data_IF_288439139690
#
_entry.id   IF_288439139690
#
_cell.length_a   1.000
_cell.length_b   1.000
_cell.length_c   1.000
_cell.angle_alpha   90.00
_cell.angle_beta   90.00
_cell.angle_gamma   90.00
#
_symmetry.space_group_name_H-M   'P 1'
#
loop_
_entity.id
_entity.type
_entity.pdbx_description
1 polymer ?
#
# COMPACT_ATOMS: atom_id res chain seq x y z
N UNK A 1 -0.92 -3.66 10.61
CA UNK A 1 -1.44 -4.25 9.80
C UNK A 1 -0.72 -6.09 9.53
N UNK A 2 -1.38 -6.78 9.63
CA UNK A 2 -0.78 -8.25 9.91
C UNK A 2 -0.32 -8.36 8.55
N UNK A 3 0.39 -9.79 8.63
CA UNK A 3 0.94 -10.23 7.25
C UNK A 3 0.11 -10.87 5.83
N UNK A 4 -1.53 -11.15 6.99
CA UNK A 4 -2.30 -11.94 5.57
C UNK A 4 -3.23 -10.00 5.21
N UNK A 5 -3.65 -9.45 5.46
CA UNK A 5 -3.54 -7.74 5.21
C UNK A 5 -3.01 -7.65 4.59
N UNK A 6 -1.80 -7.52 4.43
CA UNK A 6 -0.30 -7.20 3.27
C UNK A 6 -0.62 -7.97 2.11
N UNK A 7 -0.75 -8.90 2.54
CA UNK A 7 -0.79 -10.45 1.28
C UNK A 7 -2.19 -10.00 0.38
N UNK A 8 -3.47 -9.98 0.90
CA UNK A 8 -4.45 -9.37 0.22
C UNK A 8 -4.51 -7.74 -1.24
N UNK A 9 -3.24 -6.83 -0.28
CA UNK A 9 -2.79 -6.35 -1.04
C UNK A 9 -2.12 -5.87 -1.98
N UNK A 10 -0.77 -7.50 -2.19
CA UNK A 10 0.24 -7.87 -3.16
C UNK A 10 -0.74 -7.85 -4.45
N UNK A 11 -1.67 -8.43 -4.82
CA UNK A 11 -1.96 -8.61 -6.29
C UNK A 11 -2.86 -7.01 -6.93
N UNK A 12 -3.47 -6.51 -6.25
CA UNK A 12 -3.97 -5.36 -6.81
C UNK A 12 -2.72 -4.17 -6.82
N UNK A 13 -1.79 -4.24 -5.88
CA UNK A 13 -0.60 -3.62 -5.91
C UNK A 13 -0.14 -3.73 -7.05
N UNK A 14 0.26 -5.36 -7.67
CA UNK A 14 0.87 -6.02 -8.94
C UNK A 14 0.41 -4.81 -10.01
N UNK A 15 -0.99 -5.07 -9.96
CA UNK A 15 -1.60 -4.40 -10.99
C UNK A 15 -1.65 -2.76 -11.53
N UNK A 16 -1.77 -2.27 -10.04
CA UNK A 16 -0.92 -1.05 -10.51
C UNK A 16 0.10 -0.86 -10.72
N UNK A 17 1.06 -1.20 -10.36
CA UNK A 17 3.03 -1.27 -10.64
C UNK A 17 3.24 -1.52 -12.33
N UNK A 18 1.78 -2.67 -12.91
CA UNK A 18 1.93 -2.79 -14.52
C UNK A 18 1.29 -1.81 -15.00
N UNK A 19 0.10 -1.00 -14.81
CA UNK A 19 -0.50 -0.06 -15.24
C UNK A 19 0.81 0.97 -15.47
N UNK A 20 1.33 1.41 -14.00
CA UNK A 20 2.40 2.37 -14.35
C UNK A 20 3.48 2.32 -15.21
N UNK A 21 3.91 1.60 -14.71
CA UNK A 21 5.24 0.90 -16.09
C UNK A 21 4.39 1.15 -17.34
N UNK A 22 3.29 0.30 -18.34
CA UNK A 22 3.18 0.62 -18.96
C UNK A 22 2.66 2.02 -19.47
N UNK A 23 2.26 3.28 -18.55
CA UNK A 23 2.11 4.68 -18.28
C UNK A 23 3.46 5.31 -18.81
N UNK A 24 4.83 4.72 -17.85
CA UNK A 24 5.67 5.16 -18.04
C UNK A 24 6.70 4.91 -19.36
N UNK A 25 6.27 3.37 -20.03
CA UNK A 25 7.00 3.04 -21.03
C UNK A 25 6.52 3.69 -22.13
N UNK A 26 5.26 4.60 -22.27
CA UNK A 26 4.25 5.10 -23.30
C UNK A 26 3.72 3.75 -24.05
N UNK A 27 3.01 2.82 -23.27
CA UNK A 27 2.97 1.72 -24.22
C UNK A 27 1.42 0.94 -23.30
N UNK A 28 0.37 2.51 -22.46
CA UNK A 28 -0.25 2.15 -22.13
C UNK A 28 -1.32 1.77 -22.75
N UNK A 29 -1.91 0.40 -23.56
CA UNK A 29 -3.34 1.24 -24.15
C UNK A 29 -4.42 0.74 -23.64
N UNK A 30 -5.40 2.03 -23.41
CA UNK A 30 -6.47 2.32 -22.26
C UNK A 30 -7.05 1.13 -22.82
N UNK A 31 -7.76 0.51 -23.97
CA UNK A 31 -8.81 -0.45 -24.88
C UNK A 31 -8.23 -1.84 -24.07
N UNK A 32 -6.79 -2.10 -24.50
CA UNK A 32 -6.45 -3.40 -24.12
C UNK A 32 -6.22 -3.83 -22.35
N UNK A 33 -5.55 -2.58 -22.08
CA UNK A 33 -5.48 -2.51 -20.46
C UNK A 33 -6.64 -2.51 -19.24
N UNK A 34 -7.82 -2.30 -20.09
CA UNK A 34 -8.97 -1.89 -19.58
C UNK A 34 -9.33 -3.38 -18.73
N UNK A 35 -8.75 -4.08 -18.76
CA UNK A 35 -9.19 -5.97 -18.37
C UNK A 35 -8.59 -5.73 -17.01
N UNK A 36 -7.51 -5.26 -17.15
CA UNK A 36 -6.58 -5.30 -15.89
C UNK A 36 -6.68 -4.01 -15.01
N UNK A 37 -7.43 -3.08 -15.56
CA UNK A 37 -7.70 -2.17 -14.20
C UNK A 37 -9.51 -2.19 -13.88
N UNK A 38 -10.02 -2.86 -14.70
CA UNK A 38 -11.54 -3.56 -14.25
C UNK A 38 -11.34 -4.95 -12.93
N UNK A 39 -9.85 -6.13 -13.49
CA UNK A 39 -9.70 -6.70 -12.10
C UNK A 39 -9.29 -5.79 -11.38
N UNK A 40 -8.72 -4.85 -11.05
CA UNK A 40 -7.98 -3.95 -10.11
C UNK A 40 -9.32 -3.07 -8.96
N UNK A 41 -10.58 -2.42 -10.15
CA UNK A 41 -11.30 -2.11 -9.22
C UNK A 41 -12.57 -3.20 -8.70
N UNK A 42 -12.64 -4.42 -9.32
CA UNK A 42 -13.09 -5.45 -8.78
C UNK A 42 -12.58 -5.73 -7.30
N UNK A 43 -11.29 -5.85 -7.31
CA UNK A 43 -10.51 -6.40 -6.30
C UNK A 43 -10.58 -5.08 -5.37
N UNK A 44 -10.31 -3.98 -5.73
CA UNK A 44 -10.48 -3.12 -4.67
C UNK A 44 -11.84 -2.44 -4.45
N UNK A 45 -12.74 -2.79 -4.64
CA UNK A 45 -14.18 -2.97 -4.14
C UNK A 45 -14.10 -4.51 -2.87
N UNK A 46 -13.20 -5.44 -2.68
CA UNK A 46 -13.66 -6.54 -1.63
C UNK A 46 -12.40 -5.82 -0.61
N UNK A 47 -11.07 -5.10 -0.99
CA UNK A 47 -10.47 -4.40 -0.24
C UNK A 47 -11.14 -3.34 0.79
N UNK A 48 -11.97 -2.84 -0.18
CA UNK A 48 -12.78 -1.25 0.54
C UNK A 48 -13.75 -2.22 1.94
N UNK A 49 -14.30 -3.14 1.63
CA UNK A 49 -15.64 -4.18 2.49
C UNK A 49 -14.43 -4.57 3.61
N UNK A 50 -13.61 -4.51 3.77
CA UNK A 50 -13.11 -5.06 5.14
C UNK A 50 -13.05 -4.70 5.76
N UNK A 51 -13.14 -5.38 7.14
CA UNK A 51 -13.46 -4.67 8.39
C UNK A 51 -12.14 -3.91 9.09
N UNK A 52 -11.07 -4.47 8.76
CA UNK A 52 -9.97 -3.41 9.23
C UNK A 52 -9.65 -2.30 8.23
N UNK A 53 -10.76 -2.15 7.39
CA UNK A 53 -11.02 -0.85 6.90
C UNK A 53 -11.20 0.18 8.11
N UNK A 54 -10.82 0.72 8.90
CA UNK A 54 -11.11 1.98 9.74
C UNK A 54 -10.37 3.07 9.30
N UNK A 55 -11.28 4.22 9.78
CA UNK A 55 -10.20 5.20 9.21
C UNK A 55 -8.83 5.59 10.58
N UNK A 56 -7.81 6.22 9.76
CA UNK A 56 -7.05 6.21 10.23
C UNK A 56 -5.86 5.25 10.35
N UNK A 57 -6.32 3.65 10.46
CA UNK A 57 -5.62 2.89 10.21
C UNK A 57 -4.53 2.39 8.88
N UNK A 58 -3.63 1.72 9.45
CA UNK A 58 -2.55 1.74 8.43
C UNK A 58 -3.38 1.27 7.13
N UNK A 59 -4.00 0.40 7.37
CA UNK A 59 -5.08 -0.52 6.40
C UNK A 59 -5.61 0.43 5.38
N UNK A 60 -6.36 1.37 5.71
CA UNK A 60 -7.07 2.74 5.40
C UNK A 60 -6.03 3.84 4.70
N UNK A 61 -5.12 3.97 5.07
CA UNK A 61 -3.73 4.92 4.66
C UNK A 61 -3.68 3.77 3.14
N UNK A 62 -3.14 2.78 3.58
CA UNK A 62 -2.58 2.47 1.99
C UNK A 62 -3.56 2.12 0.56
N UNK A 63 -5.13 1.82 1.63
CA UNK A 63 -5.68 1.58 0.50
C UNK A 63 -6.08 3.32 -0.26
N UNK A 64 -5.81 4.26 0.84
CA UNK A 64 -6.28 5.56 0.19
C UNK A 64 -5.26 6.08 -0.99
N UNK A 65 -4.33 5.32 -0.38
CA UNK A 65 -3.32 5.97 -1.47
C UNK A 65 -3.48 5.19 -2.89
N UNK A 66 -3.63 3.98 -2.70
CA UNK A 66 -3.45 3.28 -3.70
C UNK A 66 -4.83 3.41 -4.71
N UNK A 67 -5.88 3.66 -4.28
CA UNK A 67 -7.03 4.50 -4.50
C UNK A 67 -6.66 6.00 -5.59
N UNK A 68 -6.17 6.77 -4.54
CA UNK A 68 -5.54 8.20 -4.97
C UNK A 68 -4.87 7.77 -6.39
N UNK A 69 -3.77 6.91 -6.30
CA UNK A 69 -2.74 6.46 -7.39
C UNK A 69 -3.57 6.01 -8.76
N UNK A 70 -4.43 5.20 -8.42
CA UNK A 70 -5.38 4.68 -9.36
C UNK A 70 -6.30 5.56 -10.03
N UNK A 71 -6.70 6.79 -9.37
CA UNK A 71 -7.30 8.24 -9.93
C UNK A 71 -6.38 8.46 -10.63
N UNK A 72 -5.23 8.73 -10.57
CA UNK A 72 -4.41 9.08 -11.68
C UNK A 72 -4.02 8.77 -13.18
N UNK A 73 -3.83 7.19 -12.78
CA UNK A 73 -4.30 6.55 -13.87
C UNK A 73 -5.28 6.64 -14.99
N UNK A 74 -6.53 6.38 -14.17
CA UNK A 74 -7.66 6.94 -14.53
C UNK A 74 -7.92 8.13 -15.30
N UNK A 75 -7.71 8.91 -14.83
CA UNK A 75 -7.37 10.66 -15.74
C UNK A 75 -6.76 10.42 -16.74
N UNK A 76 -5.43 9.63 -16.93
CA UNK A 76 -4.86 9.11 -18.65
C UNK A 76 -5.47 7.88 -19.18
N UNK A 77 -6.63 7.46 -18.84
CA UNK A 77 -7.26 6.64 -19.46
C UNK A 77 -8.67 7.03 -18.66
N UNK A 78 -9.86 7.72 -19.66
CA UNK A 78 -10.87 7.72 -19.20
C UNK A 78 -12.22 6.90 -19.01
N UNK A 79 -11.09 5.67 -20.29
CA UNK A 79 -12.44 4.62 -20.56
C UNK A 79 -11.99 3.35 -19.02
N UNK A 80 -11.20 3.69 -18.08
CA UNK A 80 -10.79 2.68 -17.07
C UNK A 80 -12.03 2.64 -16.01
N UNK A 81 -12.17 1.82 -15.83
CA UNK A 81 -13.99 1.82 -14.40
C UNK A 81 -13.50 2.39 -13.30
N UNK A 82 -14.66 3.71 -12.85
CA UNK A 82 -14.69 4.14 -11.41
C UNK A 82 -14.49 3.47 -10.48
N UNK A 83 -13.48 3.52 -9.55
CA UNK A 83 -13.46 2.61 -8.04
C UNK A 83 -14.81 2.97 -7.28
N UNK A 84 -15.14 1.87 -6.28
CA UNK A 84 -16.66 2.19 -5.57
C UNK A 84 -15.94 3.33 -4.75
N UNK A 85 -16.99 4.21 -3.91
CA UNK A 85 -16.56 5.42 -3.04
C UNK A 85 -16.11 4.82 -1.63
N UNK A 86 -15.11 5.22 -1.27
CA UNK A 86 -14.25 4.50 0.10
C UNK A 86 -15.48 4.61 1.00
N UNK A 87 -16.14 3.40 1.44
CA UNK A 87 -17.14 3.16 2.60
C UNK A 87 -16.23 3.18 4.16
N UNK A 88 -16.18 4.50 4.53
CA UNK A 88 -15.53 4.60 5.96
C UNK A 88 -16.01 3.96 7.16
N UNK A 89 -15.59 3.17 7.56
CA UNK A 89 -16.20 2.64 8.82
C UNK A 89 -15.86 3.60 10.18
N UNK A 90 -16.71 5.19 10.11
CA UNK A 90 -16.00 5.84 11.35
C UNK A 90 -16.03 4.96 12.43
N UNK A 91 -14.25 4.61 12.57
CA UNK A 91 -14.69 4.14 14.76
C UNK A 91 -15.43 4.86 15.52
N UNK A 92 -16.74 4.13 16.24
CA UNK A 92 -17.28 4.08 17.46
C UNK A 92 -16.62 3.83 18.61
N UNK A 93 -15.65 4.79 19.22
CA UNK A 93 -15.34 4.77 20.58
C UNK A 93 -14.43 5.75 20.99
N UNK A 94 -14.72 6.75 21.87
CA UNK A 94 -14.04 7.99 22.54
C UNK A 94 -14.29 9.13 21.51
N UNK A 95 -15.39 10.33 21.73
CA UNK A 95 -15.64 10.57 23.03
C UNK A 95 -16.94 10.69 23.65
N UNK A 96 -17.21 10.35 25.03
CA UNK A 96 -18.29 10.32 25.80
C UNK A 96 -17.80 11.84 26.83
N UNK A 97 -18.81 12.72 27.14
CA UNK A 97 -18.45 13.76 28.29
C UNK A 97 -17.17 14.41 28.58
N UNK A 98 -16.51 15.31 28.47
CA UNK A 98 -16.88 16.50 28.82
C UNK A 98 -16.49 17.67 28.33
N UNK A 99 -17.23 18.51 27.67
CA UNK A 99 -16.75 19.88 27.28
C UNK A 99 -17.49 20.68 28.70
N UNK A 100 -16.91 21.16 29.80
CA UNK A 100 -17.71 22.30 30.03
C UNK A 100 -16.15 23.17 30.99
N UNK A 101 -16.34 24.78 30.19
CA UNK A 101 -15.69 25.68 30.83
C UNK A 101 -14.43 26.03 30.91
N UNK A 102 -14.10 26.98 30.33
CA UNK A 102 -13.29 28.09 30.43
C UNK A 102 -12.33 28.11 31.70
N UNK A 103 -11.09 28.27 31.38
CA UNK A 103 -10.00 29.30 32.06
C UNK A 103 -8.63 28.98 33.03
N UNK A 104 -7.80 30.20 32.95
CA UNK A 104 -6.95 30.11 33.76
C UNK A 104 -5.51 29.50 33.98
N UNK A 105 -3.90 29.97 33.96
CA UNK A 105 -3.27 30.19 34.55
C UNK A 105 -2.88 29.80 35.69
N UNK A 106 -1.32 29.53 35.13
CA UNK A 106 0.09 29.05 36.04
C UNK A 106 0.28 28.10 37.06
N UNK A 107 1.52 27.46 36.89
CA UNK A 107 2.58 27.80 38.69
C UNK A 107 3.34 26.38 38.71
N UNK A 108 4.21 25.85 38.71
CA UNK A 108 5.44 25.74 39.25
C UNK A 108 5.41 24.19 40.58
N UNK A 109 6.85 23.34 39.87
CA UNK A 109 6.98 22.56 41.15
C UNK A 109 7.60 21.56 40.38
N UNK A 110 8.90 20.94 40.29
CA UNK A 110 9.95 20.53 40.71
C UNK A 110 9.73 19.62 41.44
N UNK A 111 10.24 18.16 41.50
CA UNK A 111 12.10 17.60 40.93
C UNK A 111 11.57 16.53 40.68
N UNK A 112 12.68 15.81 39.45
CA UNK A 112 13.25 14.29 40.15
C UNK A 112 14.25 13.89 38.97
N UNK A 113 15.64 14.71 39.35
CA UNK A 113 16.65 13.54 38.54
C UNK A 113 16.45 11.88 38.27
N UNK A 114 16.79 11.70 36.79
CA UNK A 114 17.13 10.91 36.34
C UNK A 114 18.73 11.20 35.47
N UNK A 115 19.98 10.96 35.87
CA UNK A 115 20.84 10.98 35.19
C UNK A 115 21.03 9.81 33.98
N UNK A 116 20.87 9.83 32.96
CA UNK A 116 21.79 9.04 32.42
C UNK A 116 22.11 9.71 30.49
N UNK A 117 23.54 10.54 30.33
CA UNK A 117 24.19 10.12 29.72
C UNK A 117 23.86 10.86 28.47
N UNK A 118 24.75 12.26 27.71
CA UNK A 118 24.33 12.75 26.56
C UNK A 118 25.80 11.75 26.15
N UNK A 119 25.29 11.03 25.12
CA UNK A 119 25.95 9.96 24.36
C UNK A 119 27.17 11.06 23.31
N UNK A 120 28.58 11.53 23.54
CA UNK A 120 28.98 12.60 23.11
C UNK A 120 29.46 11.62 21.91
N UNK A 121 29.04 11.91 20.51
CA UNK A 121 29.39 11.81 19.57
C UNK A 121 30.65 12.30 18.71
N UNK A 122 31.19 12.14 19.14
CA UNK A 122 33.05 12.87 18.25
C UNK A 122 32.57 12.86 17.13
N UNK A 123 32.63 13.20 16.32
CA UNK A 123 32.01 13.57 14.76
C UNK A 123 33.29 13.48 14.39
N UNK A 124 34.49 12.74 14.22
CA UNK A 124 35.56 12.83 13.74
C UNK A 124 35.92 13.06 12.10
N UNK A 125 36.17 13.78 11.45
CA UNK A 125 36.39 14.41 10.44
C UNK A 125 36.64 13.39 9.33
N UNK A 126 35.63 12.90 8.72
CA UNK A 126 35.41 12.34 7.06
C UNK A 126 36.85 11.53 6.71
N UNK A 127 36.29 10.41 6.19
CA UNK A 127 36.52 10.02 4.88
C UNK A 127 35.23 9.34 3.97
N UNK A 128 34.64 10.13 3.22
CA UNK A 128 33.63 10.48 2.54
C UNK A 128 33.64 9.47 0.85
N UNK A 129 33.99 8.28 2.07
CA UNK A 129 34.18 7.16 0.45
C UNK A 129 33.71 5.74 1.59
N UNK A 130 33.23 5.27 2.37
CA UNK A 130 33.04 4.43 3.10
C UNK A 130 31.37 3.97 2.55
N UNK A 131 30.53 4.72 2.84
CA UNK A 131 28.86 4.69 3.06
C UNK A 131 28.00 4.56 1.60
N UNK A 132 29.56 5.24 0.20
CA UNK A 132 29.01 5.16 -0.74
C UNK A 132 28.71 3.38 -1.57
N UNK A 133 29.56 2.57 -1.10
CA UNK A 133 29.76 1.24 -1.51
C UNK A 133 28.88 0.53 -1.35
N UNK A 134 27.85 0.41 -0.31
CA UNK A 134 27.61 -0.77 0.56
C UNK A 134 25.59 -0.27 -0.36
N UNK A 135 25.68 0.64 -1.11
CA UNK A 135 24.03 1.00 -1.38
C UNK A 135 24.00 0.32 -2.89
N UNK A 136 24.98 0.28 -3.68
CA UNK A 136 24.39 -0.56 -4.86
C UNK A 136 24.64 -1.53 -4.78
N UNK A 137 24.75 -2.48 -4.09
CA UNK A 137 24.94 -3.99 -3.58
C UNK A 137 23.28 -4.17 -2.89
N UNK A 138 22.73 -3.47 -2.39
CA UNK A 138 21.35 -4.01 -1.96
C UNK A 138 20.57 -3.48 -2.83
N UNK A 139 20.90 -2.11 -3.27
CA UNK A 139 20.47 -1.78 -4.68
C UNK A 139 20.15 -2.81 -5.96
N UNK A 140 20.83 -3.75 -6.25
CA UNK A 140 20.98 -4.48 -7.27
C UNK A 140 20.32 -5.81 -6.64
N UNK A 141 20.80 -6.20 -5.32
CA UNK A 141 19.80 -7.55 -4.59
C UNK A 141 18.40 -6.83 -4.77
N UNK A 142 18.11 -5.88 -4.52
CA UNK A 142 16.25 -5.37 -3.85
C UNK A 142 15.93 -5.52 -5.75
N UNK A 143 16.45 -4.53 -6.92
CA UNK A 143 16.53 -4.73 -8.18
C UNK A 143 15.76 -5.80 -8.63
N UNK A 144 16.41 -7.22 -8.66
CA UNK A 144 16.85 -8.26 -9.04
C UNK A 144 15.22 -9.21 -8.64
N UNK A 145 15.37 -8.98 -6.94
CA UNK A 145 13.91 -9.49 -6.17
C UNK A 145 12.69 -8.87 -6.69
N UNK A 146 12.89 -7.83 -7.00
CA UNK A 146 11.71 -6.75 -7.22
C UNK A 146 11.14 -6.53 -8.47
N UNK A 147 11.98 -6.31 -9.48
CA UNK A 147 11.29 -6.73 -10.67
C UNK A 147 10.70 -8.18 -11.50
N UNK A 148 11.36 -9.45 -10.82
CA UNK A 148 11.44 -10.31 -11.10
C UNK A 148 10.15 -11.29 -10.33
N UNK A 149 10.35 -10.32 -8.78
CA UNK A 149 9.06 -11.01 -7.84
C UNK A 149 8.03 -10.65 -8.22
N UNK A 150 7.28 -9.38 -8.66
CA UNK A 150 5.81 -9.21 -9.22
C UNK A 150 5.55 -10.12 -10.27
N UNK A 151 6.43 -10.24 -11.07
CA UNK A 151 6.23 -11.35 -12.70
C UNK A 151 5.80 -12.40 -12.30
N UNK A 152 6.29 -13.31 -10.72
CA UNK A 152 6.59 -14.62 -10.90
C UNK A 152 4.94 -14.66 -9.63
N UNK A 153 4.53 -13.31 -9.23
CA UNK A 153 3.17 -13.12 -8.51
C UNK A 153 1.70 -13.26 -9.27
N UNK A 154 2.42 -12.85 -10.49
CA UNK A 154 1.05 -12.54 -11.74
C UNK A 154 1.15 -13.76 -12.31
N UNK A 155 2.13 -14.86 -12.76
CA UNK A 155 1.98 -15.49 -13.17
C UNK A 155 1.36 -17.10 -12.48
N UNK A 156 1.44 -16.80 -11.15
CA UNK A 156 1.08 -18.08 -10.18
C UNK A 156 -0.15 -17.49 -10.23
N UNK A 157 -0.63 -16.35 -10.16
CA UNK A 157 -2.47 -16.23 -10.23
C UNK A 157 -3.07 -16.39 -11.16
N UNK A 158 -2.47 -15.95 -12.12
CA UNK A 158 -2.82 -16.62 -13.90
C UNK A 158 -2.62 -17.88 -14.13
N UNK A 159 -1.59 -18.83 -13.52
CA UNK A 159 -1.78 -19.99 -13.83
C UNK A 159 -3.29 -20.50 -12.33
N UNK A 160 -3.30 -20.10 -11.48
CA UNK A 160 -4.75 -20.77 -10.48
C UNK A 160 -6.02 -20.31 -11.12
N UNK A 161 -5.96 -19.43 -12.08
CA UNK A 161 -7.75 -19.27 -12.82
C UNK A 161 -7.62 -19.91 -13.76
N UNK A 162 -6.50 -20.39 -14.66
CA UNK A 162 -6.83 -21.21 -15.17
C UNK A 162 -6.77 -22.93 -15.29
N UNK A 163 -6.33 -23.55 -14.14
CA UNK A 163 -6.72 -24.47 -13.59
C UNK A 163 -7.68 -24.49 -13.07
N UNK A 164 -8.31 -23.60 -11.95
CA UNK A 164 -9.94 -23.38 -11.69
C UNK A 164 -10.72 -23.60 -13.08
N UNK A 165 -10.71 -23.12 -14.42
CA UNK A 165 -11.32 -22.66 -15.15
C UNK A 165 -11.29 -24.37 -15.75
N UNK A 166 -10.22 -24.96 -15.96
CA UNK A 166 -10.30 -26.67 -16.56
C UNK A 166 -10.96 -27.05 -15.73
N UNK A 167 -10.91 -27.28 -14.64
CA UNK A 167 -11.66 -28.34 -13.06
C UNK A 167 -12.84 -28.08 -13.65
N UNK A 168 -13.21 -26.46 -13.12
CA UNK A 168 -15.00 -26.25 -13.81
C UNK A 168 -15.80 -27.07 -14.71
N UNK A 169 -14.86 -27.09 -16.11
CA UNK A 169 -15.27 -27.72 -17.20
C UNK A 169 -14.97 -29.31 -17.10
N UNK A 170 -14.17 -29.39 -16.62
CA UNK A 170 -14.37 -31.10 -15.98
C UNK A 170 -15.77 -31.81 -15.32
N UNK A 171 -15.95 -30.69 -14.13
CA UNK A 171 -17.20 -31.28 -13.48
C UNK A 171 -18.25 -30.91 -13.97
N UNK A 172 -18.38 -30.29 -15.36
CA UNK A 172 -19.92 -29.83 -15.83
C UNK A 172 -19.86 -31.37 -17.23
N UNK A 173 -18.80 -31.64 -17.37
CA UNK A 173 -18.61 -32.72 -18.78
C UNK A 173 -19.06 -34.22 -18.24
N UNK A 174 -19.04 -34.59 -16.91
CA UNK A 174 -19.82 -35.29 -15.51
C UNK A 174 -21.37 -34.94 -15.21
#
# INVERSE_FOLDING_TARGET
MNINEMNNFSYPFGILIYLYNATNANKLNCTNDSNSASEFATRFKQLNKNSNNKEGSSYNKILSTISNDYGNLKKKCGNFPSLTELTLKKSTAQNSLENSGKGSEQILGHTSEVTSSSSSISTTLIPGLSVVSVIPVFLGIAYKYSLFGIDKIFQRQYLRTKLKKVKKKMKLNI
#
